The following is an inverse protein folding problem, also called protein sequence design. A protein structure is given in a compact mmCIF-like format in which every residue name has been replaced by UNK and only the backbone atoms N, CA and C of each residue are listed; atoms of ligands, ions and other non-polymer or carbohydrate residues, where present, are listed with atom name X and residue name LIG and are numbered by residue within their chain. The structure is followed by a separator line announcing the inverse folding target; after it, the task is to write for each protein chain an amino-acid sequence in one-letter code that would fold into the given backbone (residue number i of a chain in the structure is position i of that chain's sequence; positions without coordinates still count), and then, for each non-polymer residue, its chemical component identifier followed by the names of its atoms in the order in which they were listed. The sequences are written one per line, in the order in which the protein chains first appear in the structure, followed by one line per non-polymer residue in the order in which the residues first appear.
data_IF_369515791703
#
_entry.id   IF_369515791703
#
_cell.length_a   1.000
_cell.length_b   1.000
_cell.length_c   1.000
_cell.angle_alpha   90.00
_cell.angle_beta   90.00
_cell.angle_gamma   90.00
#
_symmetry.space_group_name_H-M   'P 1'
#
loop_
_entity.id
_entity.type
_entity.pdbx_description
1 polymer ?
#
# COMPACT_ATOMS: atom_id res chain seq x y z
N UNK A 1 16.59 -2.27 -14.31
CA UNK A 1 16.44 -0.73 -13.54
C UNK A 1 15.60 -1.62 -12.59
N UNK A 2 16.40 -0.73 -11.31
CA UNK A 2 16.02 -1.81 -10.04
C UNK A 2 14.27 -0.79 -9.57
N UNK A 3 13.30 -0.91 -10.15
CA UNK A 3 12.16 -0.39 -9.94
C UNK A 3 11.03 -0.57 -8.74
N UNK A 4 11.67 0.33 -7.74
CA UNK A 4 11.33 0.02 -6.32
C UNK A 4 9.84 0.47 -6.04
N UNK A 5 8.68 -0.58 -5.82
CA UNK A 5 7.38 -0.50 -5.74
C UNK A 5 6.97 -0.32 -4.18
N UNK A 6 6.22 0.66 -4.04
CA UNK A 6 5.69 0.45 -2.59
C UNK A 6 4.51 -0.09 -2.60
N UNK A 7 4.51 -0.98 -1.15
CA UNK A 7 3.36 -1.94 -0.61
C UNK A 7 3.18 -1.77 0.49
N UNK A 8 1.54 -1.07 0.69
CA UNK A 8 0.60 -1.18 1.80
C UNK A 8 -0.50 -2.54 1.85
N UNK A 9 0.02 -2.91 2.90
CA UNK A 9 -0.56 -4.13 3.44
C UNK A 9 -1.66 -3.82 4.58
N UNK A 10 -3.30 -3.80 4.28
CA UNK A 10 -4.23 -3.74 5.03
C UNK A 10 -4.22 -5.09 5.93
N UNK A 11 -4.84 -5.19 7.34
CA UNK A 11 -4.59 -6.22 8.22
C UNK A 11 -5.41 -7.20 7.61
N UNK A 12 -4.48 -8.47 8.06
CA UNK A 12 -5.39 -9.80 7.93
C UNK A 12 -6.47 -9.98 7.72
N UNK A 13 -7.40 -9.57 8.06
CA UNK A 13 -8.95 -9.62 8.54
C UNK A 13 -9.30 -8.96 7.03
N UNK A 14 -8.99 -7.93 6.46
CA UNK A 14 -9.42 -7.12 5.29
C UNK A 14 -8.50 -7.37 4.23
N UNK A 15 -7.42 -8.26 4.21
CA UNK A 15 -6.78 -8.66 2.97
C UNK A 15 -6.59 -8.00 1.75
N UNK A 16 -7.01 -6.79 2.13
CA UNK A 16 -6.44 -5.17 1.00
C UNK A 16 -5.12 -5.17 1.13
N UNK A 17 -4.26 -5.36 -0.17
CA UNK A 17 -3.02 -4.98 -0.60
C UNK A 17 -2.91 -3.88 -2.00
N UNK A 18 -2.32 -2.78 -1.82
CA UNK A 18 -2.02 -1.87 -2.62
C UNK A 18 -0.59 -1.59 -2.64
N UNK A 19 -0.15 -1.90 -4.46
CA UNK A 19 1.38 -2.04 -4.65
C UNK A 19 1.32 -0.66 -6.19
N UNK A 20 1.88 0.25 -5.60
CA UNK A 20 2.48 1.50 -6.77
C UNK A 20 3.76 1.86 -6.92
N UNK A 21 4.25 2.68 -7.75
CA UNK A 21 5.55 3.37 -8.07
C UNK A 21 5.37 4.46 -6.78
N UNK A 22 4.30 5.00 -7.48
CA UNK A 22 4.03 6.25 -7.23
C UNK A 22 3.45 6.64 -5.16
N UNK A 23 4.08 7.06 -4.64
CA UNK A 23 3.82 6.95 -2.75
C UNK A 23 2.56 7.93 -2.76
N UNK A 24 2.40 8.82 -3.63
CA UNK A 24 0.84 9.86 -3.35
C UNK A 24 -0.37 8.88 -3.86
N UNK A 25 -0.20 8.18 -4.68
CA UNK A 25 -1.19 6.97 -5.14
C UNK A 25 -1.58 6.23 -4.20
N UNK A 26 -0.33 5.51 -3.30
CA UNK A 26 -0.73 4.53 -1.98
C UNK A 26 -1.32 4.96 -1.00
N UNK A 27 -0.45 6.28 -0.72
CA UNK A 27 -1.22 7.20 0.04
C UNK A 27 -2.56 7.42 0.08
N UNK A 28 -3.12 7.80 -1.35
CA UNK A 28 -4.73 8.29 -1.27
C UNK A 28 -5.40 7.20 -1.22
N UNK A 29 -5.32 6.26 -1.82
CA UNK A 29 -6.26 4.78 -1.85
C UNK A 29 -5.80 4.20 -0.57
N UNK A 30 -5.11 4.03 0.45
CA UNK A 30 -4.42 3.63 1.54
C UNK A 30 -5.41 4.37 2.67
N UNK A 31 -5.79 5.63 2.62
CA UNK A 31 -6.45 6.55 3.37
C UNK A 31 -8.20 6.48 2.86
N UNK A 32 -8.60 6.57 1.83
CA UNK A 32 -10.03 6.19 1.03
C UNK A 32 -10.14 4.51 1.69
N UNK A 33 -9.42 3.42 1.38
CA UNK A 33 -9.55 2.38 1.99
C UNK A 33 -10.28 2.52 3.28
N UNK A 34 -9.37 2.94 4.56
CA UNK A 34 -9.62 3.03 5.64
C UNK A 34 -10.46 4.04 6.25
N UNK A 35 -11.05 4.92 5.35
CA UNK A 35 -12.31 5.44 5.54
C UNK A 35 -13.30 4.97 4.68
N UNK A 36 -13.48 4.35 4.55
CA UNK A 36 -14.66 3.57 3.55
C UNK A 36 -14.81 2.08 4.67
N UNK A 37 -13.95 1.28 4.67
CA UNK A 37 -13.81 0.07 4.97
C UNK A 37 -13.91 -0.20 6.47
N UNK A 38 -13.05 0.44 7.22
CA UNK A 38 -12.86 0.47 8.41
C UNK A 38 -13.43 1.94 9.31
N UNK A 39 -13.94 2.48 8.46
CA UNK A 39 -14.78 3.87 8.96
C UNK A 39 -13.35 4.94 9.98
N UNK A 40 -12.73 4.27 9.51
CA UNK A 40 -10.97 5.11 10.17
C UNK A 40 -10.51 6.11 9.32
N UNK A 41 -10.35 7.00 10.02
CA UNK A 41 -8.96 8.10 9.39
C UNK A 41 -7.73 7.31 9.95
N UNK A 42 -6.74 7.26 9.25
CA UNK A 42 -5.24 6.96 9.96
C UNK A 42 -4.46 8.18 9.23
N UNK A 43 -3.89 8.64 10.23
CA UNK A 43 -2.20 9.74 10.08
C UNK A 43 -1.72 9.27 9.04
N UNK A 44 -1.44 9.97 7.73
CA UNK A 44 -0.35 10.19 7.20
C UNK A 44 0.97 8.95 7.30
N UNK A 45 1.47 9.64 8.37
CA UNK A 45 2.57 8.82 9.47
C UNK A 45 2.41 7.49 9.58
N UNK A 46 1.21 6.62 9.92
CA UNK A 46 0.93 5.43 10.27
C UNK A 46 0.45 4.59 9.24
N UNK A 47 -0.21 5.44 8.12
CA UNK A 47 -0.14 4.71 6.55
C UNK A 47 1.15 4.35 6.27
N UNK A 48 2.62 5.84 6.38
CA UNK A 48 3.59 5.52 6.09
C UNK A 48 4.12 4.70 6.77
N UNK A 49 4.43 4.32 7.66
CA UNK A 49 4.73 3.72 8.84
C UNK A 49 4.23 2.16 8.01
N UNK A 50 3.09 1.72 7.56
CA UNK A 50 2.99 0.44 7.65
C UNK A 50 3.11 0.26 5.63
N UNK A 51 4.17 1.26 5.00
CA UNK A 51 3.84 1.21 3.84
C UNK A 51 5.70 0.46 3.73
N UNK A 52 5.84 -0.99 3.10
CA UNK A 52 7.02 -0.92 2.88
C UNK A 52 7.37 -1.16 1.07
N UNK A 53 8.83 -0.76 0.95
CA UNK A 53 9.16 -1.00 -0.13
C UNK A 53 9.34 -2.64 -0.81
N UNK A 54 8.90 -2.64 -1.98
CA UNK A 54 9.28 -4.11 -2.08
C UNK A 54 10.14 -4.27 -3.53
N UNK A 55 10.97 -4.94 -3.31
CA UNK A 55 11.65 -4.46 -5.16
C UNK A 55 10.59 -5.65 -5.50
N UNK A 56 10.54 -4.82 -6.84
CA UNK A 56 9.49 -5.16 -8.16
C UNK A 56 10.33 -6.65 -8.49
N UNK A 57 10.10 -7.72 -8.09
CA UNK A 57 10.33 -8.91 -8.60
C UNK A 57 9.53 -9.34 -9.11
N UNK A 58 9.38 -9.05 -10.39
CA UNK A 58 8.59 -9.37 -11.60
C UNK A 58 7.83 -10.88 -11.04
N UNK A 59 6.41 -11.25 -11.12
CA UNK A 59 6.09 -12.60 -10.84
C UNK A 59 6.49 -13.02 -12.38
N UNK A 60 7.39 -13.83 -12.47
CA UNK A 60 7.58 -14.95 -13.19
C UNK A 60 7.19 -14.81 -14.75
N UNK A 61 8.36 -14.68 -15.64
CA UNK A 61 8.05 -15.25 -16.77
C UNK A 61 7.60 -16.66 -16.80
N UNK A 62 6.48 -17.14 -17.52
CA UNK A 62 6.28 -18.65 -18.45
C UNK A 62 5.00 -17.87 -19.59
#
# INVERSE_FOLDING_TARGET
MNEELKLIQCDDKCGFQLRSHDEKEIMDLGRIHMKNKHNMTPSDAELRAKMTIVPQTAGSKR
#
